data_IF_285613492300
#
_entry.id   IF_285613492300
#
_cell.length_a   1.000
_cell.length_b   1.000
_cell.length_c   1.000
_cell.angle_alpha   90.00
_cell.angle_beta   90.00
_cell.angle_gamma   90.00
#
_symmetry.space_group_name_H-M   'P 1'
#
loop_
_entity.id
_entity.type
_entity.pdbx_description
1 polymer ?
#
# COMPACT_ATOMS: atom_id res chain seq x y z
N UNK A 1 -18.48 -3.66 15.57
CA UNK A 1 -17.77 -2.20 16.03
C UNK A 1 -16.45 -2.09 15.03
N UNK A 2 -16.29 -1.83 14.32
CA UNK A 2 -14.83 -1.06 13.58
C UNK A 2 -13.57 -1.28 14.22
N UNK A 3 -13.08 -2.29 14.66
CA UNK A 3 -11.75 -2.50 15.38
C UNK A 3 -10.51 -2.40 14.98
N UNK A 4 -10.36 -1.60 13.33
CA UNK A 4 -8.93 -1.20 12.46
C UNK A 4 -9.43 0.45 12.54
N UNK A 5 -8.18 1.35 12.51
CA UNK A 5 -7.79 2.23 11.98
C UNK A 5 -8.36 2.26 10.23
N UNK A 6 -8.23 3.48 9.87
CA UNK A 6 -8.22 3.68 8.42
C UNK A 6 -7.43 5.48 7.86
N UNK A 7 -6.25 5.27 7.38
CA UNK A 7 -5.79 3.69 6.95
C UNK A 7 -5.31 3.26 8.09
N UNK A 8 -5.24 1.86 7.50
CA UNK A 8 -4.15 0.72 8.38
C UNK A 8 -2.66 0.98 7.72
N UNK A 9 -1.33 1.22 8.82
CA UNK A 9 -0.36 1.22 8.52
C UNK A 9 0.32 0.30 8.06
N UNK A 10 1.28 -0.41 7.17
CA UNK A 10 2.02 -1.29 7.12
C UNK A 10 3.55 -1.28 6.61
N UNK A 11 4.43 -1.81 7.41
CA UNK A 11 5.57 -1.91 7.75
C UNK A 11 6.62 -3.18 7.76
N UNK A 12 7.70 -2.24 8.33
CA UNK A 12 8.65 -2.99 9.56
C UNK A 12 9.11 -2.64 10.48
N UNK A 13 9.59 -3.18 11.04
CA UNK A 13 10.52 -2.19 12.56
C UNK A 13 11.94 -1.59 12.06
N UNK A 14 11.97 -0.68 12.60
CA UNK A 14 13.07 0.12 11.97
C UNK A 14 14.44 -0.44 12.67
N UNK A 15 14.17 -1.24 13.90
CA UNK A 15 14.62 -1.93 15.03
C UNK A 15 14.44 -2.61 16.04
N UNK A 16 14.63 -3.60 16.36
CA UNK A 16 13.95 -4.97 16.91
C UNK A 16 13.43 -3.62 18.49
N UNK A 17 12.39 -4.25 18.76
CA UNK A 17 11.71 -3.81 19.99
C UNK A 17 11.26 -2.28 19.78
N UNK A 18 11.19 -1.72 18.56
CA UNK A 18 10.38 -0.30 17.96
C UNK A 18 9.24 -0.35 17.39
N UNK A 19 8.18 -0.38 17.70
CA UNK A 19 7.18 -0.33 17.40
C UNK A 19 6.40 0.92 16.92
N UNK A 20 6.87 2.56 17.49
CA UNK A 20 6.63 3.34 16.84
C UNK A 20 6.19 3.30 15.87
N UNK A 21 4.76 3.63 15.31
CA UNK A 21 4.30 3.98 13.68
C UNK A 21 4.50 5.18 13.48
N UNK A 22 4.66 6.26 14.48
CA UNK A 22 4.49 8.02 14.00
C UNK A 22 6.16 7.82 13.39
N UNK A 23 6.83 7.47 14.33
CA UNK A 23 8.15 7.42 13.48
C UNK A 23 8.85 6.94 12.50
N UNK A 24 8.34 5.72 12.51
CA UNK A 24 8.39 4.95 11.55
C UNK A 24 8.21 5.15 9.83
N UNK A 25 9.74 5.21 9.13
CA UNK A 25 9.79 6.03 7.74
C UNK A 25 9.63 4.93 6.79
N UNK A 26 9.23 3.37 7.49
CA UNK A 26 8.73 2.69 6.57
C UNK A 26 7.33 2.60 5.91
N UNK A 27 6.63 2.99 6.61
CA UNK A 27 5.13 2.36 6.71
C UNK A 27 4.74 3.24 5.39
N UNK A 28 3.53 1.82 4.71
CA UNK A 28 2.16 2.00 3.57
C UNK A 28 1.01 1.61 4.04
N UNK A 29 0.41 2.76 3.63
CA UNK A 29 -1.28 3.43 4.31
C UNK A 29 -2.10 2.55 3.19
N UNK A 30 -2.89 1.18 3.99
CA UNK A 30 -3.50 0.28 2.66
C UNK A 30 -4.98 0.91 3.92
N UNK A 31 -6.09 0.77 3.31
CA UNK A 31 -7.63 0.20 3.32
C UNK A 31 -7.63 -0.81 4.45
N UNK A 32 -8.42 -1.40 5.67
CA UNK A 32 -8.22 -2.28 6.25
C UNK A 32 -8.80 -3.47 4.92
N UNK A 33 -9.24 -3.64 4.47
CA UNK A 33 -9.73 -4.75 3.19
C UNK A 33 -8.96 -5.21 2.64
N UNK A 34 -7.89 -4.17 2.47
CA UNK A 34 -6.57 -4.65 1.34
C UNK A 34 -5.51 -5.27 2.26
N UNK A 35 -5.79 -4.80 3.69
CA UNK A 35 -4.65 -5.06 4.81
C UNK A 35 -4.84 -6.70 4.67
N UNK A 36 -5.97 -6.83 5.26
CA UNK A 36 -6.69 -8.14 5.75
C UNK A 36 -6.73 -9.19 4.44
N UNK A 37 -7.31 -9.09 3.34
CA UNK A 37 -7.38 -9.73 2.28
C UNK A 37 -6.34 -10.14 1.53
N UNK A 38 -5.19 -8.90 1.00
CA UNK A 38 -4.52 -9.03 0.19
C UNK A 38 -2.87 -9.39 0.84
N UNK A 39 -2.72 -8.31 1.72
CA UNK A 39 -1.59 -7.92 2.68
C UNK A 39 -1.28 -9.34 3.47
N UNK A 40 -1.92 -9.71 4.02
CA UNK A 40 -2.42 -10.82 5.43
C UNK A 40 -2.09 -11.95 4.65
N UNK A 41 -2.78 -12.51 3.16
CA UNK A 41 -3.05 -13.85 2.92
C UNK A 41 -1.42 -14.38 2.41
N UNK A 42 -0.23 -13.73 2.56
CA UNK A 42 1.10 -14.18 2.20
C UNK A 42 1.72 -14.65 3.58
N UNK A 43 1.00 -14.70 4.32
CA UNK A 43 1.66 -15.26 5.70
C UNK A 43 0.82 -16.60 6.46
N UNK A 44 1.22 -17.40 6.85
CA UNK A 44 0.75 -18.28 7.51
C UNK A 44 1.08 -18.43 9.23
N UNK A 45 -0.16 -17.91 9.74
CA UNK A 45 0.10 -17.91 10.98
C UNK A 45 -0.35 -19.43 11.75
N UNK A 46 0.60 -19.10 13.09
CA UNK A 46 0.45 -20.68 13.40
C UNK A 46 -0.88 -20.70 14.65
N UNK A 47 -1.50 -19.24 14.63
CA UNK A 47 -2.34 -19.58 15.98
C UNK A 47 -1.83 -19.21 17.50
N UNK A 48 -0.48 -19.15 17.24
CA UNK A 48 0.07 -18.77 18.44
C UNK A 48 0.14 -16.96 18.57
N UNK A 49 0.19 -16.40 19.62
CA UNK A 49 0.32 -14.90 19.87
C UNK A 49 0.79 -14.95 21.12
N UNK A 50 1.60 -13.34 21.27
CA UNK A 50 2.19 -12.77 23.09
C UNK A 50 1.53 -11.63 22.67
N UNK A 51 0.62 -10.76 23.86
CA UNK A 51 0.63 -9.29 23.92
C UNK A 51 1.48 -8.90 24.98
N UNK A 52 2.41 -7.47 24.52
CA UNK A 52 3.25 -6.79 25.36
C UNK A 52 2.09 -5.08 25.54
N UNK A 53 2.77 -4.08 26.39
CA UNK A 53 2.34 -3.25 26.67
C UNK A 53 3.35 -2.51 26.66
N UNK A 54 3.36 -1.75 25.35
CA UNK A 54 5.13 -0.63 25.53
C UNK A 54 4.67 0.37 25.29
N UNK A 55 5.58 1.45 25.66
CA UNK A 55 5.67 3.11 25.95
C UNK A 55 5.95 3.08 27.38
N UNK A 56 5.20 4.23 28.29
CA UNK A 56 5.07 4.95 29.22
C UNK A 56 4.16 5.88 29.33
N UNK A 57 3.85 6.26 30.83
CA UNK A 57 2.43 7.44 31.00
C UNK A 57 2.45 8.34 29.90
N UNK A 58 3.89 9.27 29.64
CA UNK A 58 4.18 10.32 29.18
C UNK A 58 4.03 10.21 27.77
N UNK A 59 3.93 9.00 27.16
CA UNK A 59 3.91 8.71 25.65
C UNK A 59 2.29 8.12 25.30
N UNK A 60 1.97 7.50 26.63
CA UNK A 60 0.86 6.25 26.37
C UNK A 60 1.27 5.15 25.96
N UNK A 61 0.90 4.21 26.83
CA UNK A 61 0.82 2.85 26.50
C UNK A 61 -0.04 2.27 24.87
N UNK A 62 0.70 1.73 24.64
CA UNK A 62 0.74 0.82 23.06
C UNK A 62 0.42 -0.70 23.47
N UNK A 63 -0.65 -1.33 23.28
CA UNK A 63 -0.66 -2.69 23.07
C UNK A 63 -0.30 -3.59 21.74
N UNK A 64 0.78 -3.99 21.78
CA UNK A 64 1.58 -4.70 20.72
C UNK A 64 1.09 -6.14 20.71
N UNK A 65 0.62 -6.67 20.02
CA UNK A 65 0.43 -8.31 19.77
C UNK A 65 1.82 -9.28 18.89
N UNK A 66 2.09 -9.81 19.19
CA UNK A 66 2.86 -10.98 18.41
C UNK A 66 2.48 -11.93 17.50
N UNK A 67 2.33 -11.92 16.57
CA UNK A 67 1.63 -12.62 15.96
C UNK A 67 3.04 -14.00 15.36
N UNK A 68 3.30 -15.30 15.21
CA UNK A 68 4.61 -15.88 14.71
C UNK A 68 4.01 -16.29 13.32
N UNK A 69 4.81 -16.27 12.15
CA UNK A 69 4.46 -16.89 10.66
C UNK A 69 5.67 -17.43 10.18
N UNK A 70 5.02 -18.15 9.21
CA UNK A 70 5.73 -18.44 8.42
C UNK A 70 5.49 -17.72 6.95
N UNK A 71 6.17 -17.20 6.32
CA UNK A 71 6.04 -16.44 4.66
C UNK A 71 5.68 -17.34 3.78
N UNK A 72 4.61 -17.34 2.99
CA UNK A 72 4.22 -18.33 1.84
C UNK A 72 5.22 -17.84 1.14
N UNK A 73 6.44 -17.89 0.72
CA UNK A 73 7.71 -17.38 -0.33
C UNK A 73 7.85 -18.84 -1.44
N UNK A 74 6.98 -19.76 -1.79
CA UNK A 74 6.73 -20.55 -2.95
C UNK A 74 5.18 -20.45 -3.28
N UNK A 75 4.54 -19.14 -3.67
CA UNK A 75 3.33 -18.82 -4.40
C UNK A 75 3.53 -18.52 -5.64
N UNK A 76 2.61 -18.84 -6.62
CA UNK A 76 3.18 -18.55 -7.89
C UNK A 76 3.10 -16.79 -7.64
N UNK A 77 4.21 -16.21 -8.54
CA UNK A 77 4.63 -15.04 -8.80
C UNK A 77 2.95 -14.07 -8.47
N UNK A 78 2.31 -13.97 -9.30
CA UNK A 78 0.57 -13.68 -9.36
C UNK A 78 -0.15 -13.22 -8.15
N UNK A 79 0.16 -14.13 -7.43
CA UNK A 79 -0.37 -14.35 -6.33
C UNK A 79 0.68 -13.34 -5.02
N UNK A 80 1.28 -12.27 -5.42
CA UNK A 80 1.92 -11.70 -4.52
C UNK A 80 1.32 -9.92 -4.55
N UNK A 81 1.27 -9.19 -3.99
CA UNK A 81 0.49 -7.89 -4.36
C UNK A 81 1.09 -6.93 -4.72
N UNK A 82 2.55 -7.01 -4.92
CA UNK A 82 3.78 -6.90 -6.24
C UNK A 82 4.85 -7.68 -6.24
N UNK A 83 5.63 -7.43 -6.92
CA UNK A 83 6.89 -8.10 -7.45
C UNK A 83 7.89 -7.76 -5.41
N UNK A 84 7.97 -8.79 -4.61
CA UNK A 84 8.60 -7.82 -3.36
C UNK A 84 10.20 -8.15 -3.54
N UNK A 85 10.34 -9.04 -4.80
CA UNK A 85 11.92 -9.53 -4.91
C UNK A 85 12.46 -8.28 -5.91
N UNK A 86 11.53 -7.27 -6.56
CA UNK A 86 12.30 -6.07 -7.11
C UNK A 86 13.54 -5.77 -6.04
N UNK A 87 13.68 -5.86 -4.88
CA UNK A 87 14.34 -5.67 -3.99
C UNK A 87 14.82 -7.27 -3.23
N UNK A 88 16.51 -7.38 -3.35
CA UNK A 88 16.72 -8.41 -2.41
C UNK A 88 16.62 -7.99 -1.18
N UNK A 89 17.08 -6.85 -0.04
CA UNK A 89 16.37 -6.62 0.90
C UNK A 89 15.44 -6.81 1.39
N UNK A 90 14.36 -6.45 0.57
CA UNK A 90 12.77 -6.76 0.49
C UNK A 90 12.27 -7.81 0.73
N UNK A 91 13.01 -9.03 -0.04
CA UNK A 91 12.68 -10.11 -0.39
C UNK A 91 13.29 -11.21 0.97
N UNK A 92 14.43 -10.75 1.77
CA UNK A 92 14.71 -11.55 2.38
C UNK A 92 14.34 -10.88 3.85
N UNK A 93 13.56 -9.72 3.85
CA UNK A 93 12.64 -9.29 4.99
C UNK A 93 11.81 -10.03 5.34
N UNK A 94 11.05 -10.55 4.10
CA UNK A 94 9.64 -11.00 3.96
C UNK A 94 9.51 -12.61 4.16
N UNK A 95 10.95 -13.22 3.76
CA UNK A 95 11.07 -14.77 3.84
C UNK A 95 11.58 -14.85 5.45
N UNK A 96 12.86 -13.99 6.35
CA UNK A 96 13.06 -14.07 7.09
C UNK A 96 12.42 -13.58 8.53
N UNK A 97 11.56 -12.79 8.23
CA UNK A 97 11.09 -12.38 9.33
C UNK A 97 10.29 -12.90 10.28
N UNK A 98 10.24 -13.44 11.81
CA UNK A 98 9.35 -14.40 12.25
C UNK A 98 8.17 -14.44 12.34
N UNK A 99 7.56 -13.03 12.53
CA UNK A 99 6.49 -12.30 13.17
C UNK A 99 5.89 -11.09 12.50
N UNK A 100 4.48 -10.95 12.33
CA UNK A 100 4.08 -9.60 12.25
C UNK A 100 3.72 -8.81 14.11
N UNK A 101 4.19 -7.98 14.01
CA UNK A 101 3.77 -6.49 15.26
C UNK A 101 2.64 -5.85 15.00
N UNK A 102 1.26 -6.43 15.27
CA UNK A 102 -0.17 -5.64 15.52
C UNK A 102 -0.01 -4.66 16.67
N UNK A 103 -0.11 -3.44 16.07
CA UNK A 103 0.26 -2.00 16.66
C UNK A 103 -1.40 -2.38 17.27
N UNK A 104 -2.31 -1.70 18.12
CA UNK A 104 -3.24 -1.43 19.24
C UNK A 104 -3.14 -0.38 19.96
N UNK A 105 -3.60 0.82 18.87
CA UNK A 105 -3.84 1.95 20.00
C UNK A 105 -5.61 2.23 20.11
N UNK A 106 -5.53 3.08 21.38
CA UNK A 106 -6.79 3.58 21.55
C UNK A 106 -8.34 2.12 21.33
N UNK A 107 -7.78 1.07 21.35
CA UNK A 107 -8.67 0.24 21.07
C UNK A 107 -9.02 -0.12 20.11
N UNK A 108 -8.25 -0.01 18.82
CA UNK A 108 -8.12 -0.04 16.97
C UNK A 108 -6.54 -0.70 17.28
N UNK A 109 -6.71 -1.40 16.00
CA UNK A 109 -5.41 -1.73 14.89
C UNK A 109 -5.09 -0.57 14.32
N UNK A 110 -3.79 0.52 14.28
CA UNK A 110 -3.54 1.40 13.92
C UNK A 110 -2.64 0.92 12.75
N UNK A 111 -2.03 -0.48 12.99
CA UNK A 111 -0.58 -0.65 11.90
C UNK A 111 -0.30 -2.25 12.27
N UNK A 112 0.49 -2.63 11.63
CA UNK A 112 0.64 -3.86 11.43
C UNK A 112 2.60 -3.84 10.92
N UNK A 113 3.72 -4.18 11.66
CA UNK A 113 5.05 -4.25 11.05
C UNK A 113 5.40 -5.71 11.44
N UNK A 114 6.17 -5.53 10.29
CA UNK A 114 7.21 -6.96 10.12
C UNK A 114 8.26 -6.86 11.56
N UNK A 115 8.48 -7.96 11.92
CA UNK A 115 9.42 -7.56 12.83
C UNK A 115 11.20 -7.60 12.05
N UNK A 116 11.80 -6.77 12.91
CA UNK A 116 13.25 -6.53 12.33
C UNK A 116 14.05 -7.86 12.36
N UNK A 117 13.54 -8.70 13.37
CA UNK A 117 14.62 -9.85 13.82
C UNK A 117 15.00 -10.90 12.53
N UNK A 118 15.72 -11.70 12.27
CA UNK A 118 15.80 -12.48 10.64
C UNK A 118 16.07 -13.82 11.49
N UNK A 119 15.00 -14.94 10.84
CA UNK A 119 15.59 -16.38 11.09
C UNK A 119 16.10 -16.80 9.35
N UNK A 120 16.89 -16.89 9.64
CA UNK A 120 17.78 -17.31 8.29
C UNK A 120 18.22 -18.94 8.54
N UNK A 121 17.41 -19.71 9.44
CA UNK A 121 17.59 -20.81 9.15
C UNK A 121 16.64 -21.49 8.12
N UNK A 122 15.72 -20.54 7.84
CA UNK A 122 14.37 -20.84 6.97
C UNK A 122 14.76 -21.20 5.04
N UNK A 123 14.52 -21.78 4.48
CA UNK A 123 14.51 -22.28 3.31
C UNK A 123 14.45 -20.95 2.82
N UNK A 124 15.41 -20.71 1.84
CA UNK A 124 15.02 -19.71 0.69
C UNK A 124 14.70 -19.96 -0.28
N UNK A 125 13.75 -19.02 -1.17
CA UNK A 125 13.13 -19.20 -2.61
C UNK A 125 13.62 -17.85 -3.48
N UNK A 126 13.97 -17.98 -4.71
CA UNK A 126 14.51 -17.19 -5.55
C UNK A 126 13.84 -16.83 -6.41
N UNK A 127 13.20 -15.57 -6.56
CA UNK A 127 12.77 -15.06 -7.86
C UNK A 127 13.75 -13.85 -8.56
N UNK A 128 13.72 -13.40 -10.05
CA UNK A 128 14.12 -12.97 -10.69
C UNK A 128 12.94 -12.02 -11.12
N UNK A 129 13.70 -10.56 -10.63
CA UNK A 129 12.98 -9.30 -11.26
C UNK A 129 13.25 -8.81 -12.69
N UNK A 130 12.05 -8.67 -13.76
CA UNK A 130 12.23 -8.72 -14.34
C UNK A 130 12.27 -7.04 -15.29
N UNK A 131 12.05 -6.30 -14.01
CA UNK A 131 11.80 -4.78 -13.98
C UNK A 131 10.48 -4.33 -14.49
N UNK A 132 9.14 -5.15 -14.43
CA UNK A 132 7.86 -4.77 -15.03
C UNK A 132 7.53 -5.10 -13.59
N UNK A 133 6.24 -4.39 -12.82
CA UNK A 133 5.76 -4.15 -12.06
C UNK A 133 4.15 -4.79 -12.56
N UNK A 134 3.89 -5.12 -13.83
CA UNK A 134 2.91 -5.57 -14.40
C UNK A 134 3.73 -6.43 -15.42
N UNK A 135 2.90 -7.71 -15.38
CA UNK A 135 3.42 -8.61 -16.56
C UNK A 135 2.35 -9.40 -17.12
N UNK A 136 1.76 -10.20 -18.00
CA UNK A 136 1.02 -11.39 -18.44
C UNK A 136 1.50 -12.53 -17.98
N UNK A 137 0.44 -13.01 -17.10
CA UNK A 137 0.82 -14.17 -16.61
C UNK A 137 0.34 -15.57 -17.93
N UNK A 138 0.35 -16.62 -17.38
CA UNK A 138 0.98 -17.61 -18.22
C UNK A 138 -0.24 -18.07 -19.31
N UNK A 139 -1.36 -17.51 -19.13
CA UNK A 139 -2.84 -17.82 -19.18
C UNK A 139 -3.63 -16.53 -20.13
N UNK A 140 -2.72 -15.61 -20.19
CA UNK A 140 -2.37 -14.29 -20.91
C UNK A 140 -3.10 -13.31 -20.16
N UNK A 141 -3.78 -13.29 -18.79
CA UNK A 141 -4.19 -12.53 -17.96
C UNK A 141 -3.22 -11.33 -17.37
N UNK A 142 -3.80 -10.06 -17.20
CA UNK A 142 -2.81 -9.13 -16.00
C UNK A 142 -2.77 -9.75 -14.76
N UNK A 143 -1.10 -9.44 -14.92
CA UNK A 143 -0.60 -10.09 -13.55
C UNK A 143 -0.06 -8.61 -12.40
N UNK A 144 -0.07 -8.03 -11.55
CA UNK A 144 -0.34 -9.41 -10.31
C UNK A 144 -1.79 -9.78 -10.23
N UNK A 145 -2.35 -10.49 -10.16
CA UNK A 145 -3.79 -10.73 -10.55
C UNK A 145 -4.80 -10.57 -9.28
N UNK A 146 -4.12 -11.05 -7.79
CA UNK A 146 -4.81 -10.48 -6.54
C UNK A 146 -4.39 -8.84 -6.44
N UNK A 147 -4.07 -8.30 -6.84
CA UNK A 147 -4.61 -6.64 -7.03
C UNK A 147 -5.33 -5.77 -7.74
N UNK A 148 -6.42 -6.72 -8.68
CA UNK A 148 -7.57 -6.12 -9.52
C UNK A 148 -8.72 -6.72 -8.18
N UNK A 149 -9.61 -5.50 -8.66
CA UNK A 149 -10.97 -5.80 -7.62
C UNK A 149 -11.44 -6.40 -7.62
N UNK A 150 -11.66 -7.39 -8.66
CA UNK A 150 -12.50 -9.04 -8.40
C UNK A 150 -11.85 -9.87 -7.51
N UNK A 151 -10.85 -9.59 -7.23
CA UNK A 151 -10.38 -10.39 -5.79
C UNK A 151 -10.27 -9.62 -4.70
N UNK A 152 -10.57 -8.29 -4.86
CA UNK A 152 -10.59 -7.69 -2.99
C UNK A 152 -12.08 -8.07 -2.83
N UNK A 153 -13.15 -7.41 -4.18
CA UNK A 153 -14.33 -7.57 -3.73
C UNK A 153 -15.44 -8.99 -4.09
N UNK A 154 -16.48 -9.05 -3.44
CA UNK A 154 -17.58 -9.94 -3.69
C UNK A 154 -17.78 -9.97 -5.02
N UNK A 155 -18.09 -11.08 -5.72
CA UNK A 155 -18.56 -11.17 -6.95
C UNK A 155 -20.52 -10.39 -7.50
N UNK A 156 -20.92 -10.34 -6.49
CA UNK A 156 -22.31 -9.57 -6.10
C UNK A 156 -21.89 -8.19 -5.71
N UNK A 157 -20.76 -7.52 -6.10
CA UNK A 157 -20.90 -5.89 -5.85
C UNK A 157 -21.15 -5.72 -6.66
N UNK A 158 -22.13 -4.32 -6.96
CA UNK A 158 -22.53 -4.25 -8.50
C UNK A 158 -21.96 -2.88 -8.91
N UNK A 159 -21.05 -2.29 -7.77
CA UNK A 159 -19.96 -1.20 -8.62
C UNK A 159 -18.54 -1.54 -8.82
N UNK A 160 -18.04 -2.64 -8.64
CA UNK A 160 -17.40 -3.64 -8.96
C UNK A 160 -16.25 -3.09 -10.25
N UNK A 161 -17.60 -3.20 -11.65
CA UNK A 161 -17.17 -2.89 -13.09
C UNK A 161 -17.02 -1.41 -13.21
N UNK A 162 -17.41 -0.22 -13.02
CA UNK A 162 -17.53 1.08 -12.94
C UNK A 162 -16.25 1.31 -12.22
N UNK A 163 -15.50 0.92 -10.99
CA UNK A 163 -14.68 1.10 -10.32
C UNK A 163 -13.53 0.60 -10.81
N UNK A 164 -13.52 -0.70 -11.44
CA UNK A 164 -12.35 -0.74 -12.27
C UNK A 164 -11.66 0.08 -13.33
N UNK A 165 -13.12 0.39 -14.47
CA UNK A 165 -12.96 1.28 -15.37
C UNK A 165 -12.59 2.67 -14.72
N UNK A 166 -12.79 3.34 -13.66
CA UNK A 166 -12.69 4.55 -13.12
C UNK A 166 -11.05 4.72 -12.64
N UNK A 167 -10.75 3.75 -12.26
CA UNK A 167 -9.16 3.41 -11.44
C UNK A 167 -8.42 3.34 -13.20
N UNK A 168 -8.76 2.68 -14.00
CA UNK A 168 -7.98 2.87 -15.24
C UNK A 168 -8.10 4.33 -16.20
N UNK A 169 -8.91 4.64 -15.97
CA UNK A 169 -9.23 5.98 -15.96
C UNK A 169 -8.06 7.33 -15.72
N UNK A 170 -8.04 7.22 -13.94
CA UNK A 170 -7.24 7.32 -13.38
C UNK A 170 -5.93 7.53 -13.89
N UNK A 171 -5.50 5.81 -13.65
CA UNK A 171 -4.08 5.41 -13.91
C UNK A 171 -3.79 5.79 -14.99
N UNK A 172 -4.85 5.73 -16.05
CA UNK A 172 -4.00 6.55 -17.76
C UNK A 172 -3.33 8.52 -17.42
N UNK A 173 -4.91 8.88 -16.82
CA UNK A 173 -4.25 10.65 -16.60
C UNK A 173 -3.05 10.58 -15.58
N UNK A 174 -2.98 9.71 -14.65
CA UNK A 174 -1.83 9.85 -13.58
C UNK A 174 -0.06 9.82 -14.87
N UNK A 175 -0.55 9.23 -15.55
CA UNK A 175 1.01 8.72 -16.57
C UNK A 175 1.37 10.24 -17.18
N UNK A 176 0.48 11.27 -17.50
CA UNK A 176 0.66 12.35 -18.06
C UNK A 176 1.45 13.14 -16.95
N UNK A 177 0.61 12.85 -15.46
CA UNK A 177 2.14 13.61 -14.41
C UNK A 177 2.83 12.63 -13.97
N UNK A 178 3.55 11.65 -14.12
CA UNK A 178 4.47 10.72 -13.57
C UNK A 178 4.44 10.02 -12.40
N UNK A 179 2.60 10.06 -11.98
CA UNK A 179 2.44 9.99 -9.94
C UNK A 179 2.89 8.56 -9.87
N UNK A 180 3.10 7.57 -10.95
CA UNK A 180 3.61 6.36 -10.73
C UNK A 180 4.59 6.30 -10.19
N UNK A 181 6.10 7.30 -10.40
CA UNK A 181 7.08 7.52 -10.25
C UNK A 181 7.45 7.35 -8.82
N UNK A 182 6.93 8.08 -8.24
CA UNK A 182 6.75 8.31 -6.73
C UNK A 182 5.59 7.30 -6.12
N UNK A 183 4.66 6.99 -6.51
CA UNK A 183 3.54 5.79 -6.09
C UNK A 183 3.58 4.58 -6.35
N UNK A 184 4.99 4.13 -6.50
CA UNK A 184 4.65 2.42 -6.72
C UNK A 184 5.96 2.14 -5.57
N UNK A 185 5.52 0.55 -5.31
CA UNK A 185 5.95 0.20 -4.42
C UNK A 185 7.57 0.20 -4.46
N UNK A 186 8.18 0.79 -4.84
CA UNK A 186 9.83 0.49 -4.77
C UNK A 186 10.12 2.07 -3.77
N UNK A 187 9.14 2.86 -3.74
CA UNK A 187 9.26 4.31 -2.73
C UNK A 187 10.38 4.52 -2.98
N UNK A 188 10.75 5.18 -4.81
CA UNK A 188 12.24 6.06 -4.66
C UNK A 188 12.39 7.13 -3.75
N UNK A 189 11.05 8.03 -3.85
CA UNK A 189 10.70 9.10 -3.25
C UNK A 189 10.92 9.06 -1.86
N UNK A 190 11.41 7.92 -0.73
CA UNK A 190 11.09 7.58 0.37
C UNK A 190 9.91 8.01 1.14
N UNK A 191 8.97 8.26 0.53
CA UNK A 191 7.59 8.85 1.14
C UNK A 191 7.11 7.75 2.15
N UNK A 192 6.81 8.52 3.78
CA UNK A 192 6.07 8.27 4.67
C UNK A 192 5.47 9.05 5.06
N UNK A 193 4.21 8.43 4.88
CA UNK A 193 3.51 6.72 5.11
C UNK A 193 3.56 6.86 3.29
N UNK A 194 3.83 5.99 2.45
CA UNK A 194 3.88 5.77 1.02
C UNK A 194 2.07 5.19 0.71
N UNK A 195 2.05 5.97 -0.13
CA UNK A 195 0.53 5.67 -0.98
C UNK A 195 0.73 5.13 -2.22
N UNK A 196 0.35 3.82 -2.70
CA UNK A 196 0.50 2.84 -3.85
C UNK A 196 -0.73 3.42 -4.55
N UNK A 197 -0.13 3.73 -5.75
CA UNK A 197 -1.05 4.41 -6.91
C UNK A 197 -0.99 3.18 -8.18
N UNK A 198 0.18 2.39 -8.12
CA UNK A 198 0.30 1.50 -9.18
C UNK A 198 -0.63 0.58 -9.22
N UNK A 199 -1.55 -0.03 -8.61
CA UNK A 199 -2.25 -1.17 -7.80
C UNK A 199 -3.82 -0.87 -7.91
N UNK A 200 -4.53 -1.36 -8.41
CA UNK A 200 -6.17 -0.80 -8.15
C UNK A 200 -6.61 -0.66 -6.37
N UNK A 201 -6.05 -1.96 -5.79
CA UNK A 201 -6.61 -2.34 -5.14
C UNK A 201 -5.69 -1.40 -3.85
N UNK A 202 -4.85 -1.02 -3.88
CA UNK A 202 -3.83 -0.38 -3.33
C UNK A 202 -4.04 1.04 -3.65
N UNK A 203 -4.74 1.41 -4.62
CA UNK A 203 -5.32 2.88 -4.90
C UNK A 203 -6.30 3.28 -4.16
N UNK A 204 -7.32 2.61 -4.07
CA UNK A 204 -8.26 2.41 -3.09
C UNK A 204 -7.99 3.20 -1.80
N UNK A 205 -7.18 2.50 -1.00
CA UNK A 205 -7.00 3.30 0.28
C UNK A 205 -6.07 4.99 0.13
N UNK A 206 -5.97 5.43 -1.01
CA UNK A 206 -5.68 6.93 -1.36
C UNK A 206 -6.87 7.71 -1.73
N UNK A 207 -7.78 6.93 -2.17
CA UNK A 207 -8.60 7.74 -3.19
C UNK A 207 -9.32 9.27 -2.57
N UNK A 208 -9.14 9.47 -1.72
CA UNK A 208 -9.83 10.54 -1.04
C UNK A 208 -8.68 12.03 -0.78
N UNK A 209 -7.71 10.88 -0.67
CA UNK A 209 -6.25 11.83 -0.82
C UNK A 209 -6.01 12.73 -2.23
N UNK A 210 -6.22 11.80 -3.18
CA UNK A 210 -5.86 12.13 -4.67
C UNK A 210 -6.58 13.41 -4.93
N UNK A 211 -7.65 13.45 -4.21
CA UNK A 211 -8.49 14.42 -4.67
C UNK A 211 -8.73 15.33 -3.40
N UNK A 212 -7.71 15.58 -2.39
CA UNK A 212 -7.51 16.62 -1.66
C UNK A 212 -6.07 17.49 -2.18
N UNK A 213 -5.00 16.27 -2.89
CA UNK A 213 -4.02 16.76 -3.57
C UNK A 213 -4.17 17.40 -5.05
N UNK A 214 -5.49 16.68 -5.42
CA UNK A 214 -5.45 17.94 -7.39
C UNK A 214 -5.71 19.27 -6.49
N UNK A 215 -7.17 19.25 -5.18
CA UNK A 215 -7.72 20.37 -4.69
C UNK A 215 -6.59 21.43 -4.19
N UNK A 216 -5.55 20.91 -3.39
CA UNK A 216 -4.77 21.71 -2.96
C UNK A 216 -3.63 22.03 -4.04
N UNK A 217 -3.30 21.02 -4.77
CA UNK A 217 -2.30 21.58 -6.69
C UNK A 217 -0.93 21.24 -5.99
N UNK A 218 -0.84 20.34 -5.10
CA UNK A 218 0.77 20.32 -4.56
C UNK A 218 1.26 19.19 -4.96
N UNK A 219 1.11 18.62 -6.03
CA UNK A 219 1.66 17.49 -6.54
C UNK A 219 1.51 17.18 -7.93
N UNK A 220 2.31 16.79 -8.78
CA UNK A 220 3.64 16.59 -8.88
C UNK A 220 4.34 17.97 -7.88
N UNK A 221 5.16 17.64 -6.88
CA UNK A 221 5.78 18.23 -5.86
C UNK A 221 6.69 19.22 -6.90
N UNK A 222 6.98 20.51 -6.28
CA UNK A 222 8.16 21.59 -7.11
C UNK A 222 9.43 20.61 -6.89
N UNK A 223 10.33 20.98 -8.37
CA UNK A 223 11.76 20.38 -8.69
C UNK A 223 12.34 20.87 -9.10
N UNK A 224 13.19 20.78 -9.68
CA UNK A 224 14.13 20.98 -10.55
C UNK A 224 14.71 20.35 -11.60
N UNK A 225 15.07 20.37 -12.82
CA UNK A 225 15.10 19.62 -14.48
C UNK A 225 16.57 20.22 -14.77
N UNK A 226 17.74 19.43 -14.69
CA UNK A 226 18.96 19.95 -15.06
C UNK A 226 19.02 19.36 -16.47
N UNK A 227 19.18 20.12 -17.44
CA UNK A 227 19.04 19.76 -18.54
C UNK A 227 20.57 20.55 -19.29
N UNK A 228 21.55 19.57 -19.51
CA UNK A 228 22.70 20.07 -19.83
C UNK A 228 23.56 21.06 -19.36
N UNK A 229 23.09 22.24 -19.81
CA UNK A 229 23.65 23.63 -18.82
C UNK A 229 22.52 24.85 -18.52
N UNK A 230 21.32 24.24 -18.25
CA UNK A 230 19.88 24.74 -17.47
C UNK A 230 19.41 23.99 -16.64
N UNK A 231 19.07 24.85 -15.43
CA UNK A 231 18.29 24.48 -14.39
C UNK A 231 16.59 24.86 -14.89
N UNK A 232 15.93 24.13 -15.22
CA UNK A 232 14.63 24.71 -14.59
C UNK A 232 13.86 24.09 -13.52
N UNK A 233 12.93 25.36 -13.03
CA UNK A 233 12.30 25.12 -11.70
C UNK A 233 10.96 24.85 -12.31
N UNK A 234 10.54 23.16 -12.22
CA UNK A 234 8.98 22.91 -11.92
C UNK A 234 8.45 23.52 -10.91
N UNK A 235 7.30 23.99 -11.00
CA UNK A 235 6.57 24.37 -10.01
C UNK A 235 5.70 23.42 -9.29
N UNK A 236 5.59 23.50 -8.05
CA UNK A 236 4.23 22.21 -7.83
C UNK A 236 2.74 21.99 -8.32
N UNK A 237 2.60 21.17 -8.58
CA UNK A 237 1.32 21.12 -8.82
C UNK A 237 1.16 20.47 -10.40
N UNK A 238 -0.16 20.60 -11.20
CA UNK A 238 -0.37 20.76 -12.09
C UNK A 238 -0.76 22.15 -12.94
N UNK A 239 -0.01 22.57 -13.93
CA UNK A 239 -0.13 24.33 -14.14
C UNK A 239 -1.15 24.39 -14.98
N UNK A 240 -1.43 23.37 -15.74
CA UNK A 240 -2.81 23.91 -16.38
C UNK A 240 -4.22 23.76 -15.64
N UNK A 241 -4.91 24.68 -15.55
CA UNK A 241 -5.85 24.48 -15.36
C UNK A 241 -7.11 23.76 -15.06
N UNK A 242 -6.92 23.51 -16.86
CA UNK A 242 -8.32 22.72 -17.17
C UNK A 242 -7.88 21.27 -17.18
N UNK A 243 -6.68 21.45 -17.33
CA UNK A 243 -6.63 19.48 -16.96
C UNK A 243 -6.32 19.22 -15.82
N UNK A 244 -5.85 19.97 -14.54
CA UNK A 244 -5.70 19.70 -13.05
C UNK A 244 -7.73 19.65 -13.02
N UNK A 245 -8.54 20.17 -13.39
CA UNK A 245 -10.03 19.94 -13.59
C UNK A 245 -10.62 19.17 -14.39
N UNK A 246 -9.79 18.65 -14.84
CA UNK A 246 -10.08 16.87 -15.67
C UNK A 246 -9.54 16.28 -14.70
N UNK A 247 -8.65 16.21 -14.27
CA UNK A 247 -7.77 15.10 -13.61
C UNK A 247 -9.00 15.17 -12.07
N UNK A 248 -8.87 16.48 -11.53
CA UNK A 248 -9.58 16.28 -9.95
C UNK A 248 -11.06 15.54 -10.63
N UNK A 249 -11.88 15.90 -11.57
CA UNK A 249 -13.06 15.38 -11.93
C UNK A 249 -13.26 13.82 -11.96
N UNK A 250 -12.13 13.29 -12.49
CA UNK A 250 -11.96 11.56 -12.88
C UNK A 250 -11.75 10.78 -11.17
N UNK A 251 -11.01 12.32 -10.18
CA UNK A 251 -10.47 11.50 -9.29
C UNK A 251 -11.76 10.95 -8.26
N UNK A 252 -12.52 12.86 -8.49
CA UNK A 252 -13.93 12.29 -7.38
C UNK A 252 -14.78 11.36 -7.60
N UNK A 253 -14.60 10.84 -9.36
CA UNK A 253 -15.26 9.78 -9.45
C UNK A 253 -15.08 8.19 -9.18
N UNK A 254 -13.59 8.08 -9.42
CA UNK A 254 -12.98 7.21 -8.31
C UNK A 254 -13.17 7.00 -6.60
N UNK A 255 -13.02 8.17 -6.26
CA UNK A 255 -12.82 7.89 -4.42
C UNK A 255 -14.93 7.60 -4.53
N UNK A 256 -16.09 8.40 -5.29
CA UNK A 256 -17.38 7.87 -4.77
C UNK A 256 -17.27 6.15 -5.31
N UNK A 257 -17.01 5.53 -6.52
CA UNK A 257 -16.97 4.70 -6.70
C UNK A 257 -16.80 3.56 -5.94
N UNK A 258 -15.38 4.00 -5.20
CA UNK A 258 -14.78 3.42 -4.26
C UNK A 258 -15.25 3.09 -3.05
N UNK A 259 -15.99 4.54 -2.82
CA UNK A 259 -16.85 4.81 -1.47
C UNK A 259 -18.54 3.68 -1.63
N UNK A 260 -18.99 3.59 -2.91
CA UNK A 260 -20.02 2.76 -3.12
C UNK A 260 -19.64 1.12 -2.95
N UNK A 261 -18.51 0.99 -3.74
CA UNK A 261 -17.76 -0.39 -3.53
C UNK A 261 -17.99 -0.92 -2.30
N UNK A 262 -17.19 0.16 -1.30
CA UNK A 262 -16.53 -0.18 0.20
C UNK A 262 -18.14 -0.42 1.09
N UNK A 263 -18.87 0.30 0.81
CA UNK A 263 -20.14 0.35 1.28
C UNK A 263 -20.96 -0.69 1.11
N UNK A 264 -20.55 -1.28 0.23
CA UNK A 264 -21.66 -2.76 0.18
C UNK A 264 -21.03 -4.01 0.46
N UNK A 265 -19.72 -3.99 0.91
CA UNK A 265 -18.86 -4.82 1.72
C UNK A 265 -19.09 -5.05 3.02
N UNK A 266 -20.20 -3.89 3.74
CA UNK A 266 -20.15 -3.09 4.67
C UNK A 266 -18.65 -2.87 5.49
N UNK A 267 -17.59 -2.28 4.55
CA UNK A 267 -16.49 -2.09 4.80
C UNK A 267 -16.60 -0.05 5.11
N UNK A 268 -15.54 0.50 6.17
CA UNK A 268 -16.03 1.02 6.12
C UNK A 268 -15.35 2.36 5.44
N UNK A 269 -15.79 3.78 5.16
CA UNK A 269 -15.87 4.69 4.29
C UNK A 269 -14.27 5.42 4.08
N UNK A 270 -14.03 6.08 5.68
CA UNK A 270 -12.64 7.21 5.58
C UNK A 270 -13.93 8.79 5.74
#
# INVERSE_FOLDING_TARGET
MNSTAIPVLWGTQPKVGDFNLKTNRSTTKFHPLVMWRVYLSVFMFTGDYKIEQVGNQASGYQTVIHLPYQYRNKLDMGEYPYPYWHSKKKWDAFQYSPEVNVIVEQGKVAGLIRAAERDRSRPYVNHEWDGRWHWTGAAGEQEPRVTLYKYLFSESNPYVAQLDTAYRTLDTESRKYSCQTCHNPGNPSLMAPLGIMEYPNQALSIRHRIVKVMEANRMPPAGVVSKADQQELIPAGIADEAERQKYLKIAREFAELGDKALAYEGQPLN
#
